data_IF_115364062578
#
_entry.id   IF_115364062578
#
_cell.length_a   1.000
_cell.length_b   1.000
_cell.length_c   1.000
_cell.angle_alpha   90.00
_cell.angle_beta   90.00
_cell.angle_gamma   90.00
#
_symmetry.space_group_name_H-M   'P 1'
#
loop_
_entity.id
_entity.type
_entity.pdbx_description
1 polymer ?
#
# COMPACT_ATOMS: atom_id res chain seq x y z
N UNK A 1 -5.59 4.58 -42.78
CA UNK A 1 -5.14 5.41 -41.72
C UNK A 1 -5.90 5.86 -40.25
N UNK A 2 -7.10 6.51 -40.67
CA UNK A 2 -7.67 7.11 -39.65
C UNK A 2 -8.89 5.54 -38.41
N UNK A 3 -8.73 4.76 -38.89
CA UNK A 3 -9.15 3.51 -37.70
C UNK A 3 -8.05 2.61 -37.12
N UNK A 4 -6.77 2.83 -37.77
CA UNK A 4 -5.70 2.64 -36.93
C UNK A 4 -5.45 4.07 -35.40
N UNK A 5 -5.31 5.21 -35.76
CA UNK A 5 -5.48 6.36 -34.91
C UNK A 5 -6.75 5.90 -33.98
N UNK A 6 -7.39 5.87 -34.24
CA UNK A 6 -8.33 5.36 -33.49
C UNK A 6 -8.75 4.50 -32.31
N UNK A 7 -7.65 3.66 -32.77
CA UNK A 7 -7.67 2.27 -31.55
C UNK A 7 -6.54 2.42 -31.38
N UNK A 8 -5.03 2.91 -31.27
CA UNK A 8 -4.23 3.51 -30.67
C UNK A 8 -4.64 4.47 -29.56
N UNK A 9 -5.57 5.58 -29.49
CA UNK A 9 -5.52 6.10 -28.61
C UNK A 9 -6.61 5.35 -27.70
N UNK A 10 -7.56 4.56 -28.33
CA UNK A 10 -8.15 3.87 -26.99
C UNK A 10 -7.85 3.05 -26.25
N UNK A 11 -6.40 2.77 -26.85
CA UNK A 11 -5.98 1.34 -25.49
C UNK A 11 -4.79 2.26 -24.75
N UNK A 12 -4.30 3.48 -25.38
CA UNK A 12 -3.60 4.17 -24.67
C UNK A 12 -4.82 5.25 -23.44
N UNK A 13 -5.65 5.26 -23.58
CA UNK A 13 -6.55 5.70 -22.85
C UNK A 13 -6.92 4.92 -21.54
N UNK A 14 -6.89 3.61 -22.31
CA UNK A 14 -7.39 2.12 -21.69
C UNK A 14 -6.28 2.15 -20.47
N UNK A 15 -5.10 2.22 -20.52
CA UNK A 15 -3.65 1.57 -19.85
C UNK A 15 -3.84 2.91 -18.83
N UNK A 16 -3.90 4.20 -19.43
CA UNK A 16 -3.82 5.10 -18.26
C UNK A 16 -5.41 4.94 -17.34
N UNK A 17 -5.82 4.53 -17.28
CA UNK A 17 -7.13 4.71 -16.49
C UNK A 17 -6.69 3.56 -15.99
N UNK A 18 -6.15 1.89 -16.44
CA UNK A 18 -6.06 1.60 -15.30
C UNK A 18 -5.02 1.68 -14.20
N UNK A 19 -4.11 2.51 -14.91
CA UNK A 19 -2.90 3.22 -13.85
C UNK A 19 -3.30 3.87 -12.77
N UNK A 20 -4.33 4.63 -12.79
CA UNK A 20 -4.68 5.59 -12.29
C UNK A 20 -5.91 4.92 -11.32
N UNK A 21 -6.62 4.11 -11.48
CA UNK A 21 -6.98 3.32 -10.69
C UNK A 21 -6.38 2.60 -9.83
N UNK A 22 -4.92 1.82 -10.13
CA UNK A 22 -4.00 1.27 -9.08
C UNK A 22 -3.51 1.90 -8.18
N UNK A 23 -3.05 3.53 -8.54
CA UNK A 23 -2.99 4.44 -8.04
C UNK A 23 -3.31 4.94 -6.68
N UNK A 24 -4.62 4.84 -6.90
CA UNK A 24 -6.02 5.41 -6.63
C UNK A 24 -6.29 4.21 -4.72
N UNK A 25 -6.15 3.24 -5.63
CA UNK A 25 -6.57 1.74 -4.82
C UNK A 25 -4.70 1.88 -3.58
N UNK A 26 -3.79 1.98 -4.21
CA UNK A 26 -2.50 1.94 -3.58
C UNK A 26 -2.65 3.07 -2.42
N UNK A 27 -3.26 4.40 -2.82
CA UNK A 27 -3.35 5.42 -2.28
C UNK A 27 -4.17 4.97 -0.66
N UNK A 28 -5.02 4.05 -0.81
CA UNK A 28 -6.20 4.21 0.05
C UNK A 28 -5.78 2.91 1.02
N UNK A 29 -4.68 2.06 0.08
CA UNK A 29 -4.53 1.22 1.08
C UNK A 29 -3.33 1.62 1.83
N UNK A 30 -2.55 2.17 1.39
CA UNK A 30 -1.24 2.94 2.33
C UNK A 30 -2.05 3.77 3.14
N UNK A 31 -2.86 4.86 2.99
CA UNK A 31 -3.45 5.51 3.91
C UNK A 31 -3.77 4.65 5.63
N UNK A 32 -4.99 3.51 4.74
CA UNK A 32 -5.17 2.96 5.73
C UNK A 32 -4.25 2.02 6.55
N UNK A 33 -3.10 1.34 6.49
CA UNK A 33 -2.15 0.57 6.68
C UNK A 33 -1.44 1.76 7.66
N UNK A 34 -0.91 3.14 6.95
CA UNK A 34 -0.45 4.06 7.94
C UNK A 34 -0.98 4.87 8.82
N UNK A 35 -2.34 4.65 9.29
CA UNK A 35 -3.01 5.00 9.95
C UNK A 35 -3.37 3.79 11.04
N UNK A 36 -3.44 2.59 10.68
CA UNK A 36 -3.24 1.63 11.36
C UNK A 36 -2.34 1.32 12.46
N UNK A 37 -1.02 1.74 12.08
CA UNK A 37 0.26 2.16 12.95
C UNK A 37 -0.24 3.11 14.11
N UNK A 38 -0.83 4.21 13.62
CA UNK A 38 -0.81 5.09 14.85
C UNK A 38 -2.22 5.04 15.67
N UNK A 39 -1.85 5.72 16.83
CA UNK A 39 -2.96 6.16 18.07
C UNK A 39 -4.54 6.38 17.32
N UNK A 40 -4.26 6.92 16.11
CA UNK A 40 -5.66 7.79 15.05
C UNK A 40 -6.03 6.64 14.86
N UNK A 41 -5.56 5.32 14.27
CA UNK A 41 -6.32 4.64 13.29
C UNK A 41 -6.97 3.13 13.82
N UNK A 42 -6.49 3.22 15.75
CA UNK A 42 -6.98 2.45 16.79
C UNK A 42 -8.61 2.45 16.40
N UNK A 43 -8.86 3.25 16.08
CA UNK A 43 -10.76 3.33 16.15
C UNK A 43 -11.15 2.90 14.67
N UNK A 44 -10.32 2.59 13.65
CA UNK A 44 -11.25 2.58 12.20
C UNK A 44 -11.94 1.16 12.42
N UNK A 45 -13.30 1.89 11.60
CA UNK A 45 -14.03 -0.01 11.68
C UNK A 45 -13.93 -0.68 10.54
N UNK A 46 -13.47 -1.72 11.19
CA UNK A 46 -13.19 -2.98 10.48
C UNK A 46 -14.17 -3.36 9.14
N UNK A 47 -15.25 -2.38 8.95
CA UNK A 47 -16.05 -2.28 7.22
C UNK A 47 -15.49 -1.59 6.37
N UNK A 48 -14.42 -0.43 6.53
CA UNK A 48 -13.87 0.17 5.54
C UNK A 48 -12.69 -0.83 5.19
N UNK A 49 -11.93 -1.60 5.94
CA UNK A 49 -10.91 -2.49 5.63
C UNK A 49 -11.24 -3.77 4.53
N UNK A 50 -12.38 -4.10 5.01
CA UNK A 50 -13.17 -5.20 3.99
C UNK A 50 -13.50 -4.50 2.71
N UNK A 51 -13.97 -3.71 3.01
CA UNK A 51 -14.36 -2.90 1.37
C UNK A 51 -13.53 -2.23 0.38
N UNK A 52 -12.08 -1.88 1.40
CA UNK A 52 -11.12 -2.01 0.64
C UNK A 52 -10.00 -3.50 0.07
N UNK A 53 -9.91 -4.51 0.77
CA UNK A 53 -9.94 -5.21 0.47
C UNK A 53 -10.41 -6.37 -0.82
N UNK A 54 -11.40 -5.96 -0.93
CA UNK A 54 -13.12 -6.32 -1.67
C UNK A 54 -12.30 -5.66 -3.05
N UNK A 55 -12.25 -4.09 -3.01
CA UNK A 55 -12.20 -3.30 -4.00
C UNK A 55 -10.88 -3.55 -4.60
N UNK A 56 -9.66 -4.00 -4.08
CA UNK A 56 -8.40 -4.63 -4.56
C UNK A 56 -8.32 -5.75 -5.24
N UNK A 57 -9.13 -6.45 -4.79
CA UNK A 57 -9.28 -8.15 -4.99
C UNK A 57 -10.14 -7.86 -6.63
N UNK A 58 -11.10 -6.97 -6.60
CA UNK A 58 -12.19 -7.25 -8.21
C UNK A 58 -10.89 -6.05 -9.02
N UNK A 59 -10.47 -5.19 -8.27
CA UNK A 59 -9.29 -4.23 -9.46
C UNK A 59 -8.26 -5.53 -10.15
N UNK A 60 -7.65 -6.31 -8.83
CA UNK A 60 -6.78 -7.35 -9.58
C UNK A 60 -7.33 -8.29 -11.02
N UNK A 61 -8.70 -9.07 -10.46
CA UNK A 61 -9.45 -9.53 -11.02
C UNK A 61 -9.55 -9.07 -12.51
N UNK A 62 -10.15 -7.82 -12.57
CA UNK A 62 -10.34 -7.04 -13.65
C UNK A 62 -8.47 -6.79 -14.60
N UNK A 63 -7.71 -6.94 -13.74
CA UNK A 63 -6.70 -6.18 -14.97
C UNK A 63 -6.08 -7.48 -15.14
N UNK A 64 -6.74 -8.32 -14.38
CA UNK A 64 -5.61 -9.81 -14.87
C UNK A 64 -6.32 -10.39 -15.86
N UNK A 65 -8.39 -10.26 -16.69
CA UNK A 65 -8.38 -10.31 -17.61
C UNK A 65 -8.79 -9.62 -18.60
N UNK A 66 -8.33 -8.07 -18.61
CA UNK A 66 -8.54 -6.89 -19.37
C UNK A 66 -6.87 -6.54 -19.86
N UNK A 67 -6.06 -6.71 -18.88
CA UNK A 67 -4.88 -6.23 -19.05
C UNK A 67 -4.22 -7.21 -20.50
N UNK A 68 -2.94 -6.66 -20.90
CA UNK A 68 -2.25 -7.67 -21.60
C UNK A 68 -1.87 -8.92 -21.34
N UNK A 69 -2.05 -9.99 -22.00
CA UNK A 69 -1.84 -11.12 -21.72
C UNK A 69 -0.46 -11.67 -21.24
N UNK A 70 -0.56 -11.86 -19.87
CA UNK A 70 0.99 -12.15 -18.96
C UNK A 70 1.50 -13.38 -20.02
N UNK A 71 3.08 -13.66 -20.20
CA UNK A 71 3.72 -15.00 -20.11
C UNK A 71 3.42 -16.08 -19.73
N UNK A 72 3.20 -17.20 -19.87
CA UNK A 72 2.61 -18.79 -18.97
C UNK A 72 3.79 -19.03 -17.70
N UNK A 73 5.19 -18.38 -18.21
CA UNK A 73 5.93 -18.45 -16.31
C UNK A 73 5.26 -17.12 -15.53
N UNK A 74 4.95 -16.28 -16.13
CA UNK A 74 4.88 -15.25 -15.08
C UNK A 74 3.26 -15.52 -14.37
N UNK A 75 2.15 -16.14 -15.00
CA UNK A 75 1.09 -17.05 -14.57
C UNK A 75 0.93 -17.84 -13.25
N UNK A 76 2.38 -18.87 -13.56
CA UNK A 76 2.54 -19.51 -12.67
C UNK A 76 3.30 -19.15 -11.40
N UNK A 77 3.99 -17.50 -11.47
CA UNK A 77 4.18 -16.98 -10.43
C UNK A 77 3.53 -15.94 -9.61
N UNK A 78 2.53 -15.30 -10.04
CA UNK A 78 1.49 -14.97 -9.63
C UNK A 78 0.81 -16.15 -8.87
N UNK A 79 0.45 -17.19 -9.11
CA UNK A 79 -0.17 -18.47 -8.71
C UNK A 79 0.24 -18.76 -7.59
N UNK A 80 1.90 -18.81 -7.47
CA UNK A 80 2.92 -19.18 -6.91
C UNK A 80 2.78 -18.69 -5.51
N UNK A 81 3.05 -16.84 -6.07
CA UNK A 81 2.63 -16.31 -4.83
C UNK A 81 1.48 -15.97 -4.14
N UNK A 82 -0.11 -16.01 -4.51
CA UNK A 82 -1.06 -15.80 -4.10
C UNK A 82 -1.30 -16.95 -3.35
N UNK A 83 -0.45 -18.60 -3.99
CA UNK A 83 -0.98 -19.82 -2.80
C UNK A 83 -0.13 -19.60 -1.71
N UNK A 84 1.20 -18.91 -1.74
CA UNK A 84 2.00 -19.21 -0.58
C UNK A 84 1.35 -18.07 0.44
N UNK A 85 1.05 -16.98 -0.10
CA UNK A 85 0.03 -15.95 1.13
C UNK A 85 -1.19 -16.99 1.45
N UNK A 86 -2.25 -17.32 0.89
CA UNK A 86 -3.35 -17.84 1.12
C UNK A 86 -3.01 -18.80 2.09
N UNK A 87 -1.85 -19.92 1.87
CA UNK A 87 -1.73 -20.88 2.88
C UNK A 87 -1.13 -19.84 4.12
N UNK A 88 -0.47 -18.54 4.36
CA UNK A 88 0.10 -18.07 5.17
C UNK A 88 -1.32 -17.41 6.03
N UNK A 89 -2.18 -16.68 5.05
CA UNK A 89 -3.39 -16.42 6.02
C UNK A 89 -4.01 -17.27 6.76
N UNK A 90 -4.02 -18.58 6.14
CA UNK A 90 -4.94 -19.70 6.68
C UNK A 90 -4.47 -20.36 7.80
N UNK A 91 -2.69 -20.07 7.93
CA UNK A 91 -1.76 -20.35 9.64
C UNK A 91 -2.17 -19.62 10.50
N UNK A 92 -1.90 -18.19 10.01
CA UNK A 92 -1.61 -17.34 11.14
C UNK A 92 -3.41 -16.51 10.86
N UNK A 93 -3.55 -16.24 10.72
CA UNK A 93 -5.32 -15.34 10.46
C UNK A 93 -5.40 -14.22 9.82
N UNK A 94 -3.95 -13.94 9.79
CA UNK A 94 -3.15 -12.40 8.97
C UNK A 94 -3.21 -12.44 7.57
N UNK A 95 -4.46 -11.55 7.25
CA UNK A 95 -4.31 -11.49 5.63
C UNK A 95 -3.25 -10.77 5.06
N UNK A 96 -2.71 -10.03 5.59
CA UNK A 96 -1.98 -8.37 4.72
C UNK A 96 -0.76 -9.25 4.29
N UNK A 97 -0.55 -10.64 4.32
CA UNK A 97 0.25 -10.96 3.21
C UNK A 97 -0.65 -11.19 2.28
N UNK A 98 -1.57 -11.51 1.91
CA UNK A 98 -1.72 -11.93 1.12
C UNK A 98 -2.70 -10.30 0.27
N UNK A 99 -3.36 -9.37 1.13
CA UNK A 99 -3.09 -7.72 0.50
C UNK A 99 -2.01 -7.25 -0.38
N UNK A 100 -0.70 -7.41 0.37
CA UNK A 100 0.72 -7.49 -0.35
C UNK A 100 0.68 -8.00 -1.64
N UNK A 101 0.39 -9.20 -1.71
CA UNK A 101 0.71 -10.24 -2.82
C UNK A 101 0.04 -9.54 -4.15
N UNK A 102 -1.64 -9.16 -3.63
CA UNK A 102 -1.99 -8.09 -5.02
C UNK A 102 -2.07 -6.97 -5.02
N UNK A 103 -0.84 -6.32 -4.88
CA UNK A 103 -0.82 -4.98 -4.75
C UNK A 103 0.58 -5.31 -5.57
N UNK A 104 1.55 -6.24 -5.10
CA UNK A 104 2.76 -6.67 -6.13
C UNK A 104 2.14 -7.05 -7.53
N UNK A 105 1.60 -7.63 -7.57
CA UNK A 105 0.76 -8.24 -9.15
C UNK A 105 0.04 -7.18 -9.82
N UNK A 106 -0.43 -6.51 -8.72
CA UNK A 106 -1.54 -5.15 -9.50
C UNK A 106 -0.22 -4.20 -9.56
N UNK A 107 0.08 -3.78 -9.52
CA UNK A 107 1.33 -2.96 -10.01
C UNK A 107 1.99 -2.82 -11.22
N UNK A 108 1.83 -4.28 -11.95
CA UNK A 108 2.38 -4.52 -13.31
C UNK A 108 2.01 -3.60 -14.36
N UNK A 109 2.97 -3.44 -14.60
CA UNK A 109 2.91 -2.43 -15.85
C UNK A 109 3.03 -0.62 -15.21
N UNK A 110 2.33 -0.19 -13.98
CA UNK A 110 2.65 0.87 -13.60
C UNK A 110 4.02 1.40 -13.18
N UNK A 111 4.21 2.55 -13.30
CA UNK A 111 5.24 3.16 -13.22
C UNK A 111 5.70 3.23 -11.88
N UNK A 112 6.83 2.54 -11.72
CA UNK A 112 7.38 2.37 -10.39
C UNK A 112 7.42 4.13 -9.63
N UNK A 113 8.23 4.23 -9.99
CA UNK A 113 8.54 6.19 -9.57
C UNK A 113 7.17 6.60 -8.93
N UNK A 114 5.90 6.32 -10.03
CA UNK A 114 4.60 7.17 -9.45
C UNK A 114 4.24 6.36 -8.34
N UNK A 115 4.71 4.84 -8.10
CA UNK A 115 4.01 4.13 -6.88
C UNK A 115 4.70 4.99 -5.70
N UNK A 116 5.97 4.79 -5.69
CA UNK A 116 7.39 5.88 -4.39
C UNK A 116 5.99 7.42 -4.56
N UNK A 117 5.89 8.01 -5.32
CA UNK A 117 5.63 9.63 -5.07
C UNK A 117 4.20 9.20 -4.19
N UNK A 118 3.34 8.39 -4.99
CA UNK A 118 1.76 8.14 -3.95
C UNK A 118 2.13 7.60 -2.50
N UNK A 119 3.36 6.64 -1.95
CA UNK A 119 3.46 6.35 -1.15
C UNK A 119 4.17 7.65 0.16
N UNK A 120 4.73 8.60 -0.26
CA UNK A 120 5.65 9.96 -0.29
C UNK A 120 4.37 10.57 0.06
N UNK A 121 2.95 10.96 -0.69
CA UNK A 121 2.53 12.06 -0.54
C UNK A 121 1.13 11.25 0.32
N UNK A 122 1.10 10.00 0.75
CA UNK A 122 0.81 9.65 1.95
C UNK A 122 1.48 9.85 3.53
N UNK A 123 2.40 9.38 3.38
CA UNK A 123 2.97 8.67 4.46
C UNK A 123 3.72 9.85 5.05
N UNK A 124 4.39 10.97 4.65
CA UNK A 124 5.36 11.70 5.30
C UNK A 124 3.92 12.70 5.61
N UNK A 125 2.69 13.54 5.48
CA UNK A 125 2.17 13.83 6.18
C UNK A 125 1.41 13.50 7.35
N UNK A 126 0.96 12.13 7.24
CA UNK A 126 0.65 11.11 8.35
C UNK A 126 1.45 11.15 9.29
N UNK A 127 2.78 10.89 9.11
CA UNK A 127 3.95 10.58 10.21
C UNK A 127 4.11 12.32 10.53
N UNK A 128 3.93 12.80 9.65
CA UNK A 128 4.61 14.60 10.45
C UNK A 128 3.36 14.83 11.51
N UNK A 129 2.26 14.92 11.15
CA UNK A 129 0.86 14.69 11.31
C UNK A 129 0.57 14.40 12.92
N UNK A 130 1.42 13.19 13.15
CA UNK A 130 0.82 12.12 14.03
C UNK A 130 1.92 12.67 14.89
N UNK A 131 3.22 12.73 14.83
CA UNK A 131 4.38 13.27 15.15
C UNK A 131 3.99 14.73 16.22
N UNK A 132 3.66 15.57 15.27
CA UNK A 132 2.72 17.08 15.68
C UNK A 132 1.69 16.72 16.72
N UNK A 133 0.54 15.92 16.56
CA UNK A 133 -0.37 15.93 17.39
C UNK A 133 0.35 15.80 18.37
N UNK A 134 0.75 14.23 18.82
CA UNK A 134 1.53 13.84 19.81
C UNK A 134 2.29 14.87 20.98
N UNK A 135 2.94 15.51 20.27
CA UNK A 135 3.94 16.45 21.04
C UNK A 135 2.83 17.73 21.66
N UNK A 136 1.67 18.28 20.51
CA UNK A 136 1.02 18.68 21.24
C UNK A 136 -0.46 18.69 22.12
N UNK A 137 -0.13 17.17 22.59
CA UNK A 137 -1.32 16.38 23.44
C UNK A 137 -2.26 15.99 22.52
N UNK A 138 -2.51 16.05 21.90
CA UNK A 138 -3.65 15.98 20.59
C UNK A 138 -3.68 13.98 20.58
N UNK A 139 -3.09 13.50 20.36
CA UNK A 139 -2.74 12.26 20.05
C UNK A 139 -2.00 11.58 21.34
N UNK A 140 -2.38 10.54 21.60
CA UNK A 140 -1.54 10.20 22.69
C UNK A 140 -0.55 9.65 22.42
N UNK A 141 0.89 9.90 23.81
CA UNK A 141 1.96 9.23 23.36
C UNK A 141 2.64 7.98 24.30
N UNK A 142 2.47 7.04 23.81
CA UNK A 142 2.87 5.68 24.52
C UNK A 142 4.76 6.03 24.74
N UNK A 143 5.18 5.79 26.32
CA UNK A 143 6.38 5.18 26.42
C UNK A 143 6.24 4.07 27.05
N UNK A 144 6.99 3.18 25.93
CA UNK A 144 7.37 1.94 26.39
C UNK A 144 8.51 1.87 26.93
N UNK A 145 8.99 0.92 28.10
CA UNK A 145 10.18 0.62 29.08
C UNK A 145 10.77 -0.49 28.32
N UNK A 146 12.08 -0.60 27.80
CA UNK A 146 13.06 -1.69 27.87
C UNK A 146 14.28 -1.51 28.79
N UNK A 147 14.17 -2.19 30.08
CA UNK A 147 14.60 -2.10 31.22
C UNK A 147 14.67 -1.03 31.70
N UNK A 148 15.81 0.07 31.85
CA UNK A 148 15.65 1.32 32.17
C UNK A 148 15.45 2.21 31.31
N UNK A 149 15.38 2.17 29.74
CA UNK A 149 15.73 3.05 28.75
C UNK A 149 13.97 3.63 28.49
N UNK A 150 13.39 4.56 28.72
CA UNK A 150 12.19 5.14 28.03
C UNK A 150 12.20 4.98 26.57
N UNK A 151 11.66 4.60 26.09
CA UNK A 151 11.44 4.88 24.15
C UNK A 151 9.69 5.25 24.01
N UNK A 152 9.97 6.40 23.88
CA UNK A 152 8.33 7.04 22.65
C UNK A 152 8.07 6.65 21.76
N UNK A 153 6.59 6.32 21.51
CA UNK A 153 6.06 6.11 20.47
C UNK A 153 6.01 7.16 19.36
N UNK A 154 5.40 8.55 19.84
CA UNK A 154 5.98 9.96 19.20
C UNK A 154 3.98 9.43 18.86
N UNK A 155 3.02 9.33 19.11
CA UNK A 155 1.77 9.35 18.56
C UNK A 155 1.79 7.68 17.94
N UNK A 156 2.53 6.96 17.56
CA UNK A 156 2.20 5.30 17.00
C UNK A 156 2.30 4.43 18.02
N UNK A 157 1.30 3.48 17.65
CA UNK A 157 1.26 2.25 18.34
C UNK A 157 2.32 1.93 19.12
N UNK A 158 3.66 1.43 18.78
CA UNK A 158 4.75 1.25 18.81
C UNK A 158 5.94 2.00 18.29
N UNK A 159 7.01 2.29 19.17
CA UNK A 159 8.45 2.84 18.62
C UNK A 159 9.00 2.29 17.36
N UNK A 160 8.48 1.01 17.34
CA UNK A 160 9.20 0.39 16.04
C UNK A 160 8.34 0.79 15.02
N UNK A 161 7.50 1.16 14.66
CA UNK A 161 6.54 1.52 13.59
C UNK A 161 7.38 2.73 13.21
N UNK A 162 6.94 3.73 14.16
CA UNK A 162 7.66 5.27 14.02
C UNK A 162 9.16 5.15 13.62
N UNK A 163 10.36 4.48 13.79
CA UNK A 163 11.21 4.22 13.18
C UNK A 163 11.25 3.52 11.89
N UNK A 164 10.75 2.52 11.56
CA UNK A 164 10.53 1.43 10.37
C UNK A 164 9.55 2.71 9.38
N UNK A 165 8.75 3.74 9.67
CA UNK A 165 8.30 4.46 8.57
C UNK A 165 9.51 5.79 8.59
N UNK A 166 10.09 6.01 8.51
CA UNK A 166 11.50 6.70 8.76
C UNK A 166 12.10 6.28 7.85
N UNK A 167 12.62 4.73 8.38
CA UNK A 167 13.50 4.36 7.41
C UNK A 167 12.70 3.78 5.72
N UNK A 168 11.60 3.82 5.93
CA UNK A 168 10.98 3.58 4.71
C UNK A 168 10.78 5.12 3.88
N UNK A 169 10.54 5.88 4.32
CA UNK A 169 10.66 7.15 3.56
C UNK A 169 12.09 7.25 3.29
N UNK A 170 13.17 7.26 3.88
CA UNK A 170 14.54 7.44 3.40
C UNK A 170 14.59 7.14 2.36
N UNK A 171 14.48 5.59 2.68
CA UNK A 171 14.61 4.40 1.30
C UNK A 171 14.28 5.00 -0.06
N UNK A 172 12.19 5.25 0.18
CA UNK A 172 12.05 5.94 -0.93
C UNK A 172 12.36 6.80 -1.75
N UNK A 173 12.69 7.71 -0.95
CA UNK A 173 13.54 9.34 -1.18
C UNK A 173 14.67 8.94 -1.39
N UNK A 174 15.76 7.93 -1.53
CA UNK A 174 17.05 7.38 -1.75
C UNK A 174 16.87 6.94 -3.57
N UNK A 175 15.54 5.83 -3.79
CA UNK A 175 15.20 5.23 -5.08
C UNK A 175 14.70 6.12 -5.94
N UNK A 176 14.06 7.59 -5.19
CA UNK A 176 13.63 8.19 -6.73
C UNK A 176 14.60 9.33 -7.12
N UNK A 177 16.06 9.15 -6.43
CA UNK A 177 17.19 10.28 -6.73
C UNK A 177 17.84 8.95 -7.31
N UNK A 178 17.76 8.06 -7.81
CA UNK A 178 18.64 7.08 -8.58
C UNK A 178 17.86 7.53 -9.84
#
# INVERSE_FOLDING_TARGET
>A
MEKYKKNWGNIEYKKHLGDMAYLVLFFLFTFDKMLGTTMIGSRYPEIIKMSLRGLLAFYLFYKLWNGPKSKKWELVLYLAIILVSAIAWRRTGNIELLEVAFLIIGARDVDFSKILRVYLIVTVPILVGTVVGSQLGIVENLIYHRGQTPRAAFGFIYPTDFVANIFYIVLVLSLIHI
#
